data_IF_900910288863
#
_entry.id   IF_900910288863
#
_cell.length_a   1.000
_cell.length_b   1.000
_cell.length_c   1.000
_cell.angle_alpha   90.00
_cell.angle_beta   90.00
_cell.angle_gamma   90.00
#
_symmetry.space_group_name_H-M   'P 1'
#
loop_
_entity.id
_entity.type
_entity.pdbx_description
1 polymer ?
#
# COMPACT_ATOMS: atom_id res chain seq x y z
N UNK A 1 1.89 19.11 -11.72
CA UNK A 1 3.26 19.97 -11.90
C UNK A 1 3.55 19.44 -13.20
N UNK A 2 4.62 17.89 -12.91
CA UNK A 2 4.95 17.27 -14.15
C UNK A 2 4.28 17.01 -15.38
N UNK A 3 2.81 16.42 -15.06
CA UNK A 3 1.64 16.33 -16.09
C UNK A 3 1.01 17.69 -16.87
N UNK A 4 1.08 18.73 -15.79
CA UNK A 4 0.05 19.97 -16.08
C UNK A 4 1.46 21.35 -17.03
N UNK A 5 2.94 20.73 -17.00
CA UNK A 5 3.75 21.70 -17.79
C UNK A 5 4.63 20.86 -18.75
N UNK A 6 4.18 19.83 -19.21
CA UNK A 6 4.16 18.74 -20.30
C UNK A 6 4.96 19.63 -21.61
N UNK A 7 4.24 20.21 -21.94
CA UNK A 7 4.76 21.17 -23.01
C UNK A 7 5.63 21.78 -23.49
N UNK A 8 5.76 22.34 -22.15
CA UNK A 8 7.08 23.35 -21.53
C UNK A 8 8.47 22.19 -21.68
N UNK A 9 8.42 21.26 -20.15
CA UNK A 9 9.10 20.54 -20.12
C UNK A 9 9.69 19.63 -21.32
N UNK A 10 8.76 19.64 -22.36
CA UNK A 10 9.02 18.34 -23.38
C UNK A 10 10.20 19.35 -24.75
N UNK A 11 10.02 21.02 -24.66
CA UNK A 11 11.00 22.01 -25.46
C UNK A 11 12.17 21.73 -25.05
N UNK A 12 12.89 20.91 -23.36
CA UNK A 12 13.84 20.89 -23.44
C UNK A 12 14.69 19.84 -23.73
N UNK A 13 15.80 19.39 -24.26
CA UNK A 13 16.46 18.37 -24.41
C UNK A 13 17.15 18.30 -23.41
N UNK A 14 16.98 17.09 -22.42
CA UNK A 14 17.77 16.62 -20.52
C UNK A 14 18.70 15.53 -20.85
N UNK A 15 19.83 16.08 -20.51
CA UNK A 15 21.23 14.88 -20.39
C UNK A 15 20.75 14.16 -19.65
N UNK A 16 19.83 13.79 -18.44
CA UNK A 16 19.28 12.88 -17.05
C UNK A 16 18.17 13.29 -16.98
N UNK A 17 17.48 12.34 -16.76
CA UNK A 17 16.38 12.16 -16.21
C UNK A 17 16.05 11.11 -14.37
N UNK A 18 16.45 11.78 -13.76
CA UNK A 18 16.19 11.13 -12.07
C UNK A 18 15.04 11.14 -11.84
N UNK A 19 14.04 9.80 -11.87
CA UNK A 19 13.16 9.82 -11.46
C UNK A 19 13.13 9.25 -9.97
N UNK A 20 12.32 9.73 -8.75
CA UNK A 20 12.15 9.38 -7.36
C UNK A 20 10.88 8.74 -7.28
N UNK A 21 10.80 7.12 -6.26
CA UNK A 21 10.11 6.58 -6.38
C UNK A 21 9.46 5.66 -7.60
N UNK A 22 10.33 5.39 -8.19
CA UNK A 22 10.26 5.10 -9.61
C UNK A 22 8.49 3.42 -9.28
N UNK A 23 8.62 2.96 -8.54
CA UNK A 23 7.22 2.33 -8.30
C UNK A 23 6.00 2.57 -8.32
N UNK A 24 6.08 4.25 -9.01
CA UNK A 24 5.03 5.13 -9.42
C UNK A 24 5.36 4.77 -11.04
N UNK A 25 6.03 4.13 -12.01
CA UNK A 25 6.00 3.74 -12.86
C UNK A 25 5.59 2.54 -13.32
N UNK A 26 4.79 1.74 -12.61
CA UNK A 26 4.78 0.27 -12.54
C UNK A 26 3.38 -0.62 -13.76
N UNK A 27 3.20 0.68 -14.51
CA UNK A 27 2.21 0.61 -15.76
C UNK A 27 2.27 1.42 -16.55
N UNK A 28 3.09 0.99 -18.38
CA UNK A 28 2.85 1.51 -19.27
C UNK A 28 1.13 2.21 -19.69
N UNK A 29 0.11 2.10 -19.02
CA UNK A 29 -0.87 3.03 -19.33
C UNK A 29 -0.92 3.54 -18.54
N UNK A 30 -0.43 4.43 -17.13
CA UNK A 30 0.27 5.13 -16.13
C UNK A 30 0.23 6.68 -17.91
N UNK A 31 -0.64 7.34 -17.27
CA UNK A 31 -0.05 9.05 -18.09
C UNK A 31 1.53 9.48 -17.96
N UNK A 32 1.79 8.90 -16.45
CA UNK A 32 3.21 9.18 -16.22
C UNK A 32 4.23 9.03 -16.84
N UNK A 33 4.11 7.15 -17.06
CA UNK A 33 4.39 7.06 -17.85
C UNK A 33 4.98 7.52 -19.30
N UNK A 34 3.74 7.04 -20.12
CA UNK A 34 3.70 7.87 -21.30
C UNK A 34 4.90 8.93 -21.46
N UNK A 35 4.22 10.81 -20.21
CA UNK A 35 4.78 11.26 -20.65
C UNK A 35 6.36 11.33 -20.63
N UNK A 36 6.73 10.54 -19.86
CA UNK A 36 7.92 10.76 -19.25
C UNK A 36 9.06 9.99 -20.01
N UNK A 37 8.31 8.80 -20.76
CA UNK A 37 8.52 7.79 -21.66
C UNK A 37 9.21 8.47 -23.10
N UNK A 38 8.62 9.61 -23.46
CA UNK A 38 8.21 10.77 -24.79
C UNK A 38 9.22 11.73 -24.17
N UNK A 39 9.66 12.03 -23.22
CA UNK A 39 10.89 12.79 -23.26
C UNK A 39 12.11 12.21 -23.84
N UNK A 40 13.05 12.72 -24.63
CA UNK A 40 14.32 12.75 -25.19
C UNK A 40 14.97 13.25 -24.23
N UNK A 41 15.83 11.73 -23.53
CA UNK A 41 17.46 12.12 -22.62
C UNK A 41 18.52 11.10 -22.64
N UNK A 42 19.49 11.82 -22.23
CA UNK A 42 20.59 11.08 -22.86
C UNK A 42 20.97 9.71 -21.64
N UNK A 43 20.46 9.87 -20.19
CA UNK A 43 20.38 8.76 -19.24
C UNK A 43 18.96 8.85 -18.22
N UNK A 44 18.91 7.56 -18.28
CA UNK A 44 17.60 7.57 -16.91
C UNK A 44 17.94 7.15 -15.72
N UNK A 45 17.83 7.43 -14.47
CA UNK A 45 17.97 6.68 -13.51
C UNK A 45 16.64 6.27 -12.57
N UNK A 46 16.27 5.58 -11.69
CA UNK A 46 15.15 5.25 -11.25
C UNK A 46 15.66 5.06 -9.72
N UNK A 47 15.08 5.74 -8.67
CA UNK A 47 15.25 5.73 -7.13
C UNK A 47 13.94 4.41 -7.13
N UNK A 48 14.04 3.75 -6.30
CA UNK A 48 13.45 3.36 -5.26
C UNK A 48 13.68 1.99 -4.03
N UNK A 49 13.23 2.33 -3.04
CA UNK A 49 13.35 1.79 -1.91
C UNK A 49 12.85 -0.09 -1.82
N UNK A 50 11.92 -0.11 -3.27
CA UNK A 50 11.24 -1.73 -2.97
C UNK A 50 11.56 -1.87 -4.75
N UNK A 51 12.55 -2.12 -5.05
CA UNK A 51 12.80 -2.16 -6.67
C UNK A 51 12.35 -3.48 -7.41
N UNK A 52 11.96 -4.93 -6.32
CA UNK A 52 10.95 -6.04 -6.84
C UNK A 52 9.91 -5.93 -6.04
N UNK A 53 8.74 -5.15 -7.03
CA UNK A 53 7.43 -5.57 -6.75
C UNK A 53 7.00 -6.74 -7.30
N UNK A 54 5.99 -7.25 -6.77
CA UNK A 54 5.81 -8.87 -6.75
C UNK A 54 5.15 -9.28 -8.23
N UNK A 55 5.60 -8.42 -8.99
CA UNK A 55 5.10 -9.03 -10.42
C UNK A 55 6.46 -8.90 -11.55
N UNK A 56 6.52 -9.57 -12.14
CA UNK A 56 7.35 -9.61 -13.07
C UNK A 56 6.86 -8.90 -14.28
N UNK A 57 5.96 -8.35 -14.00
CA UNK A 57 5.45 -7.45 -15.52
C UNK A 57 5.56 -6.06 -15.24
N UNK A 58 5.84 -5.42 -13.68
CA UNK A 58 5.85 -4.46 -13.18
C UNK A 58 7.53 -4.05 -13.10
N UNK A 59 8.67 -5.40 -13.24
CA UNK A 59 9.95 -5.29 -13.14
C UNK A 59 10.10 -4.84 -14.48
N UNK A 60 9.64 -5.49 -15.89
CA UNK A 60 10.08 -5.13 -17.48
C UNK A 60 9.34 -4.02 -17.33
N UNK A 61 8.51 -3.33 -17.17
CA UNK A 61 7.76 -2.01 -16.95
C UNK A 61 9.02 -1.09 -16.48
N UNK A 62 9.89 -1.53 -15.95
CA UNK A 62 11.25 -0.65 -14.93
C UNK A 62 12.13 -0.79 -15.90
N UNK A 63 12.48 -2.01 -16.52
CA UNK A 63 13.32 -1.95 -17.40
C UNK A 63 13.04 -1.53 -18.71
N UNK A 64 12.34 -1.69 -18.93
CA UNK A 64 11.87 -0.90 -20.71
C UNK A 64 11.88 0.48 -20.63
N UNK A 65 11.44 1.17 -19.30
CA UNK A 65 11.83 2.52 -19.23
C UNK A 65 13.15 2.92 -19.41
N UNK A 66 14.59 2.19 -18.35
CA UNK A 66 15.86 2.69 -18.29
C UNK A 66 15.96 2.45 -20.36
N UNK A 67 15.99 1.23 -20.85
CA UNK A 67 16.58 0.70 -21.66
C UNK A 67 15.13 -0.12 -22.99
N UNK A 68 14.94 0.48 -23.62
CA UNK A 68 13.75 0.36 -24.17
C UNK A 68 13.90 -0.61 -25.37
N UNK A 69 15.11 -0.78 -25.69
CA UNK A 69 15.52 -1.01 -27.14
C UNK A 69 15.84 -2.31 -26.86
N UNK A 70 16.44 -2.52 -25.57
CA UNK A 70 17.00 -4.39 -24.78
C UNK A 70 15.64 -5.01 -24.34
N UNK A 71 14.93 -4.37 -24.33
CA UNK A 71 13.03 -4.78 -23.07
C UNK A 71 12.27 -4.02 -24.30
N UNK A 72 12.17 -4.69 -25.16
CA UNK A 72 11.08 -4.23 -26.43
C UNK A 72 9.63 -5.14 -26.48
N UNK A 73 9.44 -6.25 -26.20
CA UNK A 73 8.09 -6.81 -25.94
C UNK A 73 8.30 -7.55 -24.64
N UNK A 74 7.00 -7.28 -23.96
CA UNK A 74 6.69 -8.14 -22.79
C UNK A 74 6.39 -9.53 -22.68
N UNK A 75 6.10 -9.61 -24.16
CA UNK A 75 5.41 -11.07 -24.78
C UNK A 75 6.76 -12.37 -24.50
N UNK A 76 7.83 -11.48 -25.22
CA UNK A 76 9.00 -12.08 -25.66
C UNK A 76 10.10 -12.19 -23.98
N UNK A 77 9.69 -11.29 -22.94
CA UNK A 77 10.35 -11.58 -22.06
C UNK A 77 9.48 -12.57 -20.77
N UNK A 78 8.07 -12.29 -21.09
CA UNK A 78 7.10 -13.78 -20.11
C UNK A 78 7.48 -14.87 -20.69
N UNK A 79 7.75 -15.42 -21.99
CA UNK A 79 7.95 -16.42 -22.76
C UNK A 79 9.54 -17.10 -22.08
N UNK A 80 10.02 -16.32 -22.13
CA UNK A 80 11.80 -16.38 -21.50
C UNK A 80 11.80 -17.06 -20.20
N UNK A 81 10.75 -16.30 -19.35
CA UNK A 81 10.56 -16.55 -18.01
C UNK A 81 9.28 -17.16 -17.40
N UNK A 82 8.34 -17.98 -18.66
CA UNK A 82 7.38 -18.33 -18.25
C UNK A 82 7.42 -20.04 -18.07
N UNK A 83 9.14 -21.08 -18.01
CA UNK A 83 8.87 -22.03 -18.05
C UNK A 83 8.48 -22.75 -16.88
N UNK A 84 9.07 -24.07 -16.36
CA UNK A 84 8.30 -24.87 -14.70
C UNK A 84 9.96 -24.64 -14.34
N UNK A 85 10.58 -24.04 -13.64
CA UNK A 85 12.09 -23.98 -13.78
C UNK A 85 12.50 -23.04 -12.92
N UNK A 86 11.78 -22.27 -11.98
CA UNK A 86 11.72 -21.02 -11.22
C UNK A 86 13.17 -20.88 -11.24
N UNK A 87 13.81 -21.85 -10.22
CA UNK A 87 14.87 -21.61 -9.58
C UNK A 87 16.11 -20.47 -10.55
N UNK A 88 16.17 -21.62 -11.76
CA UNK A 88 17.20 -21.05 -12.75
C UNK A 88 16.50 -19.76 -13.30
N UNK A 89 15.57 -19.81 -13.93
CA UNK A 89 14.89 -18.62 -13.99
C UNK A 89 15.39 -17.15 -13.23
N UNK A 90 15.34 -17.58 -12.06
CA UNK A 90 15.47 -16.19 -10.71
C UNK A 90 16.83 -15.74 -11.24
N UNK A 91 17.79 -16.97 -11.09
CA UNK A 91 19.18 -16.88 -11.16
C UNK A 91 19.36 -16.05 -12.24
N UNK A 92 19.33 -16.48 -13.48
CA UNK A 92 19.29 -15.68 -14.64
C UNK A 92 18.84 -13.71 -15.13
N UNK A 93 17.61 -13.89 -14.24
CA UNK A 93 16.74 -12.89 -13.98
C UNK A 93 17.43 -11.65 -13.08
N UNK A 94 18.41 -12.21 -12.40
CA UNK A 94 18.92 -11.39 -11.09
C UNK A 94 20.77 -11.25 -12.32
N UNK A 95 21.65 -11.89 -12.82
CA UNK A 95 22.08 -12.03 -13.83
C UNK A 95 22.04 -10.61 -14.52
N UNK A 96 20.71 -10.80 -15.29
CA UNK A 96 20.31 -9.65 -16.55
C UNK A 96 19.75 -8.08 -15.41
N UNK A 97 19.59 -7.95 -14.11
CA UNK A 97 19.52 -6.88 -13.34
C UNK A 97 20.86 -6.37 -12.56
N UNK A 98 21.61 -6.91 -12.74
CA UNK A 98 23.05 -7.08 -11.99
C UNK A 98 23.51 -5.22 -12.57
N UNK A 99 23.71 -5.20 -13.67
CA UNK A 99 24.20 -4.06 -14.09
C UNK A 99 23.58 -2.94 -13.76
N UNK A 100 22.27 -2.94 -13.65
CA UNK A 100 21.20 -1.59 -13.57
C UNK A 100 20.92 -1.58 -12.89
N UNK A 101 21.11 -2.69 -11.64
CA UNK A 101 20.55 -2.81 -10.48
C UNK A 101 21.07 -2.28 -8.98
N UNK A 102 21.97 -1.44 -8.32
CA UNK A 102 22.69 -1.31 -7.15
C UNK A 102 21.77 -1.63 -6.05
N UNK A 103 21.55 -2.36 -5.39
CA UNK A 103 20.81 -2.52 -4.17
C UNK A 103 21.57 -3.04 -3.14
N UNK A 104 21.29 -2.19 -1.79
CA UNK A 104 22.32 -2.76 -0.68
C UNK A 104 21.38 -3.23 0.75
N UNK A 105 21.50 -3.69 1.42
CA UNK A 105 20.86 -3.82 2.27
C UNK A 105 20.96 -3.11 3.60
N UNK A 106 19.90 -2.56 4.51
CA UNK A 106 19.93 -1.52 5.76
C UNK A 106 21.52 -2.52 6.70
N UNK A 107 21.26 -4.07 7.18
CA UNK A 107 22.50 -4.62 7.83
C UNK A 107 24.11 -4.64 7.11
N UNK A 108 24.05 -4.53 5.83
CA UNK A 108 25.18 -4.48 5.18
C UNK A 108 26.01 -3.60 5.29
N UNK A 109 25.22 -2.20 5.40
CA UNK A 109 25.55 -1.09 5.38
C UNK A 109 26.19 -0.16 6.94
N UNK A 110 25.09 -0.26 7.56
CA UNK A 110 24.60 0.40 9.03
C UNK A 110 24.58 -0.93 10.25
N UNK A 111 25.93 -1.13 10.09
CA UNK A 111 25.80 -2.05 11.31
C UNK A 111 26.03 -1.96 12.66
N UNK A 112 26.11 -0.12 13.05
CA UNK A 112 25.95 0.30 14.32
C UNK A 112 23.84 0.14 14.69
N UNK A 113 22.58 -0.16 13.86
CA UNK A 113 21.50 0.25 13.86
C UNK A 113 20.93 -1.36 14.31
N UNK A 114 20.44 -0.88 15.99
CA UNK A 114 19.72 -2.17 16.43
C UNK A 114 18.63 -2.72 15.14
N UNK A 115 18.80 -4.23 15.38
CA UNK A 115 17.60 -4.88 14.48
C UNK A 115 16.12 -4.56 15.01
N UNK A 116 15.62 -4.11 13.27
CA UNK A 116 13.91 -4.18 13.52
C UNK A 116 13.13 -5.31 13.89
N UNK A 117 12.32 -5.34 15.28
CA UNK A 117 11.56 -6.06 15.60
C UNK A 117 10.15 -6.06 15.01
N UNK A 118 9.70 -7.02 14.86
CA UNK A 118 8.02 -6.91 14.35
C UNK A 118 7.51 -7.77 15.31
N UNK A 119 6.52 -7.12 15.44
CA UNK A 119 5.40 -8.23 16.59
C UNK A 119 3.96 -7.85 16.23
N UNK A 120 3.28 -8.71 15.84
CA UNK A 120 1.90 -9.11 15.36
C UNK A 120 1.17 -9.21 16.79
N UNK A 121 0.14 -7.58 17.08
CA UNK A 121 -0.49 -7.58 18.29
C UNK A 121 -2.05 -8.16 17.85
N UNK A 122 -2.75 -9.33 18.27
CA UNK A 122 -3.87 -9.78 18.00
C UNK A 122 -4.62 -9.18 19.16
N UNK A 123 -5.96 -8.56 18.60
CA UNK A 123 -7.01 -7.79 19.36
C UNK A 123 -7.99 -8.29 19.30
N UNK A 124 -9.07 -8.57 19.91
CA UNK A 124 -10.17 -8.54 20.00
C UNK A 124 -10.88 -7.42 19.64
N UNK A 125 -12.39 -8.27 18.93
CA UNK A 125 -13.62 -6.88 18.77
C UNK A 125 -13.79 -6.46 19.53
N UNK A 126 -14.64 -5.22 20.07
CA UNK A 126 -15.39 -4.56 20.79
C UNK A 126 -16.69 -5.43 20.54
N UNK A 127 -17.90 -5.20 21.66
CA UNK A 127 -18.96 -5.33 21.16
C UNK A 127 -19.74 -4.97 20.32
N UNK A 128 -19.53 -3.68 20.46
CA UNK A 128 -20.41 -2.59 19.24
C UNK A 128 -19.91 -3.21 17.56
N UNK A 129 -18.24 -3.34 17.33
CA UNK A 129 -17.21 -3.62 16.52
C UNK A 129 -18.51 -5.00 16.10
N UNK A 130 -18.51 -6.29 16.91
CA UNK A 130 -19.27 -7.27 16.89
C UNK A 130 -20.18 -7.62 16.36
N UNK A 131 -21.21 -6.11 16.91
CA UNK A 131 -22.59 -6.26 16.48
C UNK A 131 -22.53 -5.73 14.79
N UNK A 132 -21.73 -4.76 14.23
CA UNK A 132 -21.35 -4.02 13.29
C UNK A 132 -21.18 -4.92 12.33
N UNK A 133 -20.12 -5.97 12.34
CA UNK A 133 -20.08 -7.15 11.77
C UNK A 133 -20.73 -7.94 11.51
N UNK A 134 -21.47 -8.37 12.62
CA UNK A 134 -22.41 -9.57 12.09
C UNK A 134 -23.58 -9.35 10.92
N UNK A 135 -23.88 -7.37 11.30
CA UNK A 135 -24.79 -6.48 10.42
C UNK A 135 -24.33 -6.73 9.28
N UNK A 136 -23.45 -6.35 8.76
CA UNK A 136 -22.48 -6.64 7.20
C UNK A 136 -22.46 -7.78 6.67
N UNK A 137 -22.20 -8.80 7.83
CA UNK A 137 -22.38 -10.31 7.03
C UNK A 137 -24.00 -10.70 6.68
N UNK A 138 -24.48 -10.46 7.56
CA UNK A 138 -26.28 -10.85 7.61
C UNK A 138 -26.26 -10.24 5.95
N UNK A 139 -25.98 -8.92 6.04
CA UNK A 139 -26.56 -8.12 4.91
C UNK A 139 -25.91 -8.80 3.23
N UNK A 140 -25.30 -9.38 3.79
CA UNK A 140 -24.33 -9.91 2.15
C UNK A 140 -24.13 -11.38 1.93
N UNK A 141 -25.08 -11.62 3.51
CA UNK A 141 -25.54 -13.29 2.68
C UNK A 141 -25.46 -13.89 1.78
N UNK A 142 -26.53 -13.33 0.96
CA UNK A 142 -26.48 -13.65 -0.32
C UNK A 142 -25.12 -13.29 -1.45
N UNK A 143 -24.71 -13.20 -1.09
CA UNK A 143 -23.49 -12.78 -1.89
C UNK A 143 -22.33 -13.46 -1.56
N UNK A 144 -22.27 -13.84 -0.45
CA UNK A 144 -20.78 -14.90 -0.09
C UNK A 144 -21.71 -16.15 0.01
N UNK A 145 -23.14 -16.66 -0.12
CA UNK A 145 -23.35 -17.35 -0.33
C UNK A 145 -23.69 -18.43 -1.84
N UNK A 146 -23.19 -17.55 -3.25
CA UNK A 146 -22.77 -17.62 -4.43
C UNK A 146 -24.16 -17.46 -5.46
N UNK A 147 -25.13 -17.07 -4.76
CA UNK A 147 -26.50 -17.35 -5.50
C UNK A 147 -26.50 -16.43 -6.87
N UNK A 148 -27.07 -17.23 -7.61
CA UNK A 148 -27.01 -17.11 -9.24
C UNK A 148 -26.48 -15.56 -9.64
N UNK A 149 -24.92 -15.02 -9.52
CA UNK A 149 -24.35 -13.80 -9.78
C UNK A 149 -23.35 -13.95 -10.94
N UNK A 150 -23.57 -13.10 -12.13
CA UNK A 150 -22.59 -13.16 -12.94
C UNK A 150 -20.71 -13.05 -11.92
N UNK A 151 -19.87 -13.68 -12.33
CA UNK A 151 -18.63 -13.65 -11.91
C UNK A 151 -18.02 -12.12 -11.50
N UNK A 152 -17.97 -11.39 -12.49
CA UNK A 152 -17.93 -9.80 -12.36
C UNK A 152 -18.38 -9.09 -11.41
N UNK A 153 -19.87 -9.70 -10.97
CA UNK A 153 -20.05 -8.93 -10.09
C UNK A 153 -20.40 -9.32 -9.01
N UNK A 154 -20.09 -10.60 -8.93
CA UNK A 154 -19.78 -10.82 -7.54
C UNK A 154 -18.60 -10.51 -7.12
N UNK A 155 -17.33 -10.18 -7.67
CA UNK A 155 -15.93 -10.27 -7.44
C UNK A 155 -16.46 -8.42 -6.40
N UNK A 156 -16.92 -7.61 -7.30
CA UNK A 156 -17.34 -6.39 -7.18
C UNK A 156 -18.03 -6.20 -6.07
N UNK A 157 -19.15 -6.92 -5.52
CA UNK A 157 -19.83 -6.63 -4.59
C UNK A 157 -18.88 -7.32 -3.53
N UNK A 158 -17.81 -8.53 -3.33
CA UNK A 158 -17.44 -9.77 -2.19
C UNK A 158 -15.98 -8.41 -1.87
N UNK A 159 -15.63 -7.28 -2.75
CA UNK A 159 -14.56 -6.21 -2.28
C UNK A 159 -15.15 -5.16 -1.77
N UNK A 160 -16.29 -4.96 -1.91
CA UNK A 160 -17.66 -3.88 -0.80
C UNK A 160 -17.02 -4.47 0.62
N UNK A 161 -17.75 -5.47 0.43
CA UNK A 161 -17.66 -6.39 1.66
C UNK A 161 -16.87 -6.50 2.76
N UNK A 162 -15.97 -6.72 1.88
CA UNK A 162 -14.14 -6.51 2.55
C UNK A 162 -13.84 -5.36 3.06
N UNK A 163 -14.27 -4.11 2.46
CA UNK A 163 -14.14 -2.73 2.92
C UNK A 163 -14.58 -2.60 3.76
N UNK A 164 -15.97 -3.13 4.04
CA UNK A 164 -16.87 -2.79 4.93
C UNK A 164 -16.40 -3.16 6.40
N UNK A 165 -15.73 -4.77 6.29
CA UNK A 165 -15.41 -5.34 7.06
C UNK A 165 -14.29 -4.63 7.67
N UNK A 166 -13.32 -4.14 6.60
CA UNK A 166 -12.22 -3.68 7.19
C UNK A 166 -12.12 -2.28 8.05
N UNK A 167 -13.05 -1.62 7.31
CA UNK A 167 -13.80 -0.13 8.42
C UNK A 167 -14.36 -0.99 10.09
N UNK A 168 -14.98 -1.75 10.06
CA UNK A 168 -15.22 -1.70 11.11
C UNK A 168 -14.56 -2.80 12.12
N UNK A 169 -13.31 -3.17 11.67
CA UNK A 169 -12.60 -3.99 12.55
C UNK A 169 -11.10 -2.48 12.84
N UNK A 170 -11.57 -1.32 12.02
CA UNK A 170 -10.47 0.11 12.78
C UNK A 170 -11.69 0.48 14.00
N UNK A 171 -12.55 0.79 13.33
CA UNK A 171 -13.47 1.93 14.34
C UNK A 171 -15.18 1.30 14.00
N UNK A 172 -15.96 1.54 15.07
CA UNK A 172 -17.43 1.18 14.08
C UNK A 172 -18.02 2.78 13.94
N UNK A 173 -17.31 3.81 13.91
CA UNK A 173 -17.98 5.05 13.79
C UNK A 173 -17.13 5.80 12.35
N UNK A 174 -16.15 5.24 11.64
CA UNK A 174 -16.26 5.19 10.42
C UNK A 174 -17.65 4.80 9.08
N UNK A 175 -18.84 4.13 9.90
CA UNK A 175 -19.95 3.99 9.59
C UNK A 175 -21.15 5.14 9.99
N UNK A 176 -21.52 5.70 9.04
CA UNK A 176 -22.49 6.87 9.06
C UNK A 176 -23.50 6.50 10.44
N UNK A 177 -24.18 7.53 11.33
CA UNK A 177 -24.93 7.03 12.49
C UNK A 177 -24.73 6.30 13.49
N UNK A 178 -23.19 5.11 13.36
CA UNK A 178 -22.69 4.35 14.54
C UNK A 178 -22.22 5.87 15.69
N UNK A 179 -21.85 6.89 15.41
CA UNK A 179 -21.91 7.85 16.93
C UNK A 179 -22.80 7.82 17.63
N UNK A 180 -22.69 8.17 18.96
CA UNK A 180 -23.79 8.27 19.72
C UNK A 180 -23.33 9.47 20.45
N UNK A 181 -24.47 10.94 20.54
CA UNK A 181 -24.65 11.66 20.78
C UNK A 181 -23.85 11.97 22.57
N UNK A 182 -22.65 12.34 22.35
CA UNK A 182 -22.31 12.43 23.48
C UNK A 182 -22.28 13.87 24.43
N UNK A 183 -23.06 13.46 25.63
CA UNK A 183 -23.25 14.38 26.59
C UNK A 183 -22.43 15.98 27.23
N UNK A 184 -20.79 15.26 26.92
CA UNK A 184 -19.74 15.90 27.29
C UNK A 184 -18.48 15.55 26.87
N UNK A 185 -17.30 16.02 26.65
CA UNK A 185 -16.07 15.38 26.04
C UNK A 185 -15.30 13.94 26.68
N UNK A 186 -15.61 13.66 28.09
CA UNK A 186 -14.97 12.99 28.43
C UNK A 186 -15.82 11.57 28.38
N UNK A 187 -16.74 11.97 28.35
CA UNK A 187 -17.96 10.71 28.19
C UNK A 187 -18.09 10.47 26.43
N UNK A 188 -17.15 11.49 25.31
CA UNK A 188 -17.67 11.02 24.05
C UNK A 188 -15.77 10.29 24.06
N UNK A 189 -14.68 10.84 25.04
CA UNK A 189 -13.16 9.92 24.87
C UNK A 189 -13.53 8.30 25.43
N UNK A 190 -14.72 8.49 26.32
CA UNK A 190 -14.51 6.64 26.61
C UNK A 190 -15.40 5.95 25.79
N UNK A 191 -16.49 6.98 25.14
CA UNK A 191 -17.24 6.11 24.09
C UNK A 191 -16.51 5.48 22.68
N UNK A 192 -15.42 6.46 22.41
CA UNK A 192 -14.45 6.72 21.37
C UNK A 192 -13.64 5.63 21.68
N UNK A 193 -12.88 5.10 22.40
CA UNK A 193 -12.41 4.08 23.37
C UNK A 193 -12.82 2.88 23.33
N UNK A 194 -13.83 2.46 23.98
CA UNK A 194 -14.52 1.32 24.07
C UNK A 194 -15.23 1.11 22.76
N UNK A 195 -15.63 1.69 21.97
CA UNK A 195 -16.03 1.28 20.77
C UNK A 195 -15.35 0.73 19.78
N UNK A 196 -13.55 0.43 19.90
CA UNK A 196 -13.03 -0.48 19.18
C UNK A 196 -11.75 -0.86 20.01
N UNK A 197 -12.10 -2.25 19.77
CA UNK A 197 -10.65 -3.28 20.49
C UNK A 197 -9.31 -2.24 19.97
N UNK A 198 -8.90 -1.79 19.24
CA UNK A 198 -7.55 -1.16 18.91
C UNK A 198 -7.10 0.22 19.79
N UNK A 199 -8.61 0.33 19.56
CA UNK A 199 -8.20 2.40 21.16
C UNK A 199 -8.21 1.99 22.25
N UNK A 200 -9.16 0.47 22.45
CA UNK A 200 -9.10 0.22 24.17
C UNK A 200 -7.32 -0.49 24.00
N UNK A 201 -6.72 -1.24 23.68
CA UNK A 201 -5.40 -1.72 23.96
C UNK A 201 -4.41 -0.37 23.34
N UNK A 202 -4.34 0.88 22.38
CA UNK A 202 -3.84 1.74 21.73
C UNK A 202 -3.52 2.51 23.60
N UNK A 203 -5.04 2.37 24.33
CA UNK A 203 -5.27 3.53 25.25
C UNK A 203 -4.45 3.02 26.78
N UNK A 204 -4.19 1.79 26.76
CA UNK A 204 -2.78 1.06 27.47
C UNK A 204 -1.64 1.24 27.38
N UNK A 205 -1.46 1.41 26.07
CA UNK A 205 0.14 0.94 25.70
C UNK A 205 0.54 2.34 25.18
N UNK A 206 0.09 3.57 25.10
CA UNK A 206 0.73 4.67 24.69
C UNK A 206 0.75 5.27 25.81
N UNK A 207 0.50 5.70 27.16
CA UNK A 207 0.90 5.59 28.57
C UNK A 207 2.15 5.24 28.87
N UNK A 208 2.26 3.89 28.90
CA UNK A 208 3.67 3.01 28.78
C UNK A 208 4.57 3.62 27.77
N UNK A 209 4.56 3.75 26.63
CA UNK A 209 6.10 4.05 25.84
C UNK A 209 5.82 5.39 26.00
N UNK A 210 4.89 6.46 26.34
CA UNK A 210 5.07 8.23 26.89
C UNK A 210 6.27 7.84 27.89
N UNK A 211 5.61 7.29 29.25
CA UNK A 211 6.41 7.21 30.21
C UNK A 211 7.86 6.45 29.88
N UNK A 212 8.19 5.65 29.04
CA UNK A 212 9.44 5.40 28.87
C UNK A 212 10.25 6.13 27.94
N UNK A 213 9.55 7.63 27.35
CA UNK A 213 10.53 8.31 26.66
C UNK A 213 10.69 8.15 25.03
N UNK A 214 9.48 6.79 25.09
CA UNK A 214 9.15 6.45 23.36
C UNK A 214 8.66 7.00 22.54
N UNK A 215 9.19 7.67 21.34
CA UNK A 215 8.06 8.11 20.03
C UNK A 215 7.26 6.90 19.48
N UNK A 216 6.11 7.35 18.56
CA UNK A 216 5.64 6.70 18.18
C UNK A 216 4.87 6.75 16.78
N UNK A 217 4.48 5.97 15.69
CA UNK A 217 4.22 6.85 14.25
C UNK A 217 3.30 5.39 14.21
N UNK A 218 1.87 6.14 13.89
CA UNK A 218 0.94 5.34 13.37
C UNK A 218 0.48 5.41 12.19
N UNK A 219 0.65 4.37 11.46
CA UNK A 219 -0.11 4.53 10.02
C UNK A 219 -1.52 3.93 9.77
N UNK A 220 -2.24 4.33 8.95
CA UNK A 220 -3.90 3.95 8.94
C UNK A 220 -3.78 3.93 6.91
N UNK A 221 -4.28 3.17 6.43
CA UNK A 221 -5.03 3.12 5.21
C UNK A 221 -6.16 3.78 5.13
N UNK A 222 -7.23 4.05 6.13
CA UNK A 222 -8.49 5.12 5.73
C UNK A 222 -7.78 6.36 6.68
N UNK A 223 -8.12 7.61 5.96
CA UNK A 223 -7.78 9.09 6.37
C UNK A 223 -8.80 9.06 7.24
N UNK A 224 -10.07 9.27 7.35
CA UNK A 224 -11.10 9.13 8.54
C UNK A 224 -10.88 8.14 9.70
N UNK A 225 -9.99 7.79 10.16
CA UNK A 225 -9.40 6.53 10.92
C UNK A 225 -8.31 7.34 11.32
N UNK A 226 -7.47 7.96 11.41
CA UNK A 226 -6.78 9.13 11.54
C UNK A 226 -6.85 10.46 12.11
N UNK A 227 -8.31 11.03 11.33
CA UNK A 227 -9.38 11.81 12.14
C UNK A 227 -9.84 11.46 13.61
N UNK A 228 -10.33 10.07 13.71
CA UNK A 228 -10.69 9.63 14.86
C UNK A 228 -9.86 9.17 15.84
N UNK A 229 -8.57 9.08 15.52
CA UNK A 229 -7.26 9.31 16.20
C UNK A 229 -6.48 10.29 16.77
N UNK A 230 -6.77 11.56 15.80
CA UNK A 230 -6.58 13.33 16.21
C UNK A 230 -7.98 13.36 17.22
N UNK A 231 -8.81 12.91 17.38
CA UNK A 231 -9.92 13.54 18.50
C UNK A 231 -9.45 12.32 19.82
N UNK A 232 -9.54 11.08 19.21
CA UNK A 232 -9.01 10.22 20.64
C UNK A 232 -7.23 10.61 20.91
N UNK A 233 -6.59 12.05 20.59
CA UNK A 233 -5.33 12.30 20.75
C UNK A 233 -5.47 13.44 21.72
N UNK A 234 -6.49 14.10 21.16
CA UNK A 234 -6.60 15.82 21.45
C UNK A 234 -7.24 15.92 22.97
#
# INVERSE_FOLDING_TARGET
>A
MMLSEESALSAVEWETMIVDEGHRLKSKTSRLFQVLHDFDTRQRTLLTGTPLQNNLDELFILMHFLEPEKFSSLEAFQEEFSGSDGDHQISRLHEILKPHLLRRLKKDVLTQMPPKKEQVVRVELSKLQKDYYKSVLTRSYPVLVGSRMAGGQVATKLKNVVMELRKCCNHPFLFPGAEQTAANREEGYRQLTAASGKLQLLSRMMPKLRAAGHRVLIYSQFARTLDILEDWLA
#
